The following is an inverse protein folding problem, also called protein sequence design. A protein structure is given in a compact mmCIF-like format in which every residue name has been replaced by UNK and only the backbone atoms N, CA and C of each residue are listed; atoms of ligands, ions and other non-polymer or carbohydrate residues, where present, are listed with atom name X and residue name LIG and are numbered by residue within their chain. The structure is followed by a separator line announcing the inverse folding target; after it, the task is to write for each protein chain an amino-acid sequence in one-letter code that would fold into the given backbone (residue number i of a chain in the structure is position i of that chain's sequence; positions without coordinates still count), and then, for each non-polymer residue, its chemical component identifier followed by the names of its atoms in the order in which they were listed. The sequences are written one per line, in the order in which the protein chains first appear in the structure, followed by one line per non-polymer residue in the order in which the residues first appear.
data_IF_873696881299
#
_entry.id   IF_873696881299
#
_cell.length_a   1.000
_cell.length_b   1.000
_cell.length_c   1.000
_cell.angle_alpha   90.00
_cell.angle_beta   90.00
_cell.angle_gamma   90.00
#
_symmetry.space_group_name_H-M   'P 1'
#
loop_
_entity.id
_entity.type
_entity.pdbx_description
1 polymer ?
#
# COMPACT_ATOMS: atom_id res chain seq x y z
N UNK A 1 -3.33 4.47 34.46
CA UNK A 1 -4.26 3.55 33.70
C UNK A 1 -4.51 4.02 32.38
N UNK A 2 -4.23 4.52 30.94
CA UNK A 2 -4.57 4.63 29.82
C UNK A 2 -5.82 3.63 29.54
N UNK A 3 -6.81 4.17 29.45
CA UNK A 3 -8.03 3.92 28.62
C UNK A 3 -7.88 4.32 27.39
N UNK A 4 -7.85 3.61 26.53
CA UNK A 4 -8.14 3.76 25.17
C UNK A 4 -7.15 2.98 23.96
N UNK A 5 -7.11 1.33 24.06
CA UNK A 5 -6.75 0.96 22.66
C UNK A 5 -7.10 -0.43 22.55
N UNK A 6 -7.42 -0.68 23.53
CA UNK A 6 -8.12 -2.30 22.94
C UNK A 6 -9.45 -2.68 23.79
N UNK A 7 -10.07 -2.72 22.56
CA UNK A 7 -11.03 -3.57 23.01
C UNK A 7 -10.50 -5.09 22.90
N UNK A 8 -10.65 -5.65 24.01
CA UNK A 8 -9.76 -7.42 23.75
C UNK A 8 -10.66 -7.74 22.83
N UNK A 9 -9.60 -9.14 22.10
CA UNK A 9 -10.50 -9.62 21.52
C UNK A 9 -11.80 -10.02 21.24
N UNK A 10 -12.17 -10.99 22.64
CA UNK A 10 -13.36 -10.87 22.92
C UNK A 10 -14.51 -10.31 23.16
N UNK A 11 -14.18 -8.77 22.76
CA UNK A 11 -15.22 -7.95 22.91
C UNK A 11 -15.34 -6.73 21.58
N UNK A 12 -14.75 -7.70 20.60
CA UNK A 12 -14.37 -7.13 19.25
C UNK A 12 -15.84 -7.75 18.34
N UNK A 13 -16.96 -6.93 18.14
CA UNK A 13 -17.89 -7.44 17.20
C UNK A 13 -18.09 -7.73 15.98
N UNK A 14 -17.72 -9.11 15.59
CA UNK A 14 -16.54 -9.75 14.26
C UNK A 14 -18.02 -9.26 12.99
N UNK A 15 -19.23 -9.93 13.15
CA UNK A 15 -19.77 -9.40 12.18
C UNK A 15 -20.02 -8.07 11.63
N UNK A 16 -19.51 -6.93 12.40
CA UNK A 16 -19.75 -5.41 12.30
C UNK A 16 -18.17 -5.49 11.53
N UNK A 17 -17.12 -5.76 12.28
CA UNK A 17 -16.17 -5.44 11.25
C UNK A 17 -16.24 -6.18 9.92
N UNK A 18 -16.23 -7.14 10.01
CA UNK A 18 -16.49 -8.32 8.71
C UNK A 18 -17.57 -7.57 7.38
N UNK A 19 -18.33 -7.11 7.97
CA UNK A 19 -19.34 -6.15 7.01
C UNK A 19 -18.50 -5.12 6.56
N UNK A 20 -17.87 -4.14 7.43
CA UNK A 20 -17.04 -2.88 7.19
C UNK A 20 -15.81 -3.19 6.47
N UNK A 21 -15.09 -4.28 6.55
CA UNK A 21 -14.11 -4.53 5.78
C UNK A 21 -14.66 -5.05 4.63
N UNK A 22 -15.56 -5.92 4.60
CA UNK A 22 -16.46 -6.02 2.80
C UNK A 22 -17.02 -5.01 1.76
N UNK A 23 -17.17 -3.75 2.42
CA UNK A 23 -17.91 -2.64 2.39
C UNK A 23 -16.34 -2.09 1.84
N UNK A 24 -15.02 -1.47 2.58
CA UNK A 24 -14.53 -1.29 2.00
C UNK A 24 -13.43 -1.89 0.79
N UNK A 25 -13.76 -3.39 0.97
CA UNK A 25 -13.11 -3.87 -0.32
C UNK A 25 -13.96 -3.95 -1.42
N UNK A 26 -15.32 -3.55 -1.58
CA UNK A 26 -15.97 -3.43 -2.99
C UNK A 26 -15.68 -1.66 -3.14
N UNK A 27 -15.88 -0.68 -1.96
CA UNK A 27 -15.69 0.60 -2.75
C UNK A 27 -13.93 0.63 -3.24
N UNK A 28 -13.06 0.11 -2.79
CA UNK A 28 -11.87 0.01 -3.07
C UNK A 28 -11.52 -0.20 -4.51
N UNK A 29 -12.03 -1.32 -4.91
CA UNK A 29 -11.95 -2.09 -6.18
C UNK A 29 -12.61 -1.48 -7.26
N UNK A 30 -14.25 -0.92 -6.97
CA UNK A 30 -14.76 0.17 -7.47
C UNK A 30 -13.65 1.46 -7.80
N UNK A 31 -13.28 2.30 -6.47
CA UNK A 31 -12.44 3.42 -7.06
C UNK A 31 -11.17 3.13 -7.76
N UNK A 32 -10.68 1.69 -7.72
CA UNK A 32 -9.16 1.39 -8.39
C UNK A 32 -10.10 1.30 -10.12
N UNK A 33 -10.42 0.57 -10.44
CA UNK A 33 -11.04 -0.10 -11.66
C UNK A 33 -11.57 2.01 -12.56
N UNK A 34 -11.99 2.58 -11.65
CA UNK A 34 -12.10 3.74 -12.44
C UNK A 34 -11.31 4.58 -12.42
N UNK A 35 -10.15 4.70 -11.41
CA UNK A 35 -8.90 5.49 -11.76
C UNK A 35 -8.16 4.83 -12.81
N UNK A 36 -7.96 3.59 -12.95
CA UNK A 36 -7.53 3.29 -13.86
C UNK A 36 -7.98 3.30 -15.36
N UNK A 37 -9.15 3.13 -15.40
CA UNK A 37 -9.75 3.65 -16.62
C UNK A 37 -9.90 5.06 -17.09
N UNK A 38 -10.21 6.06 -16.19
CA UNK A 38 -9.76 7.42 -16.33
C UNK A 38 -8.26 7.62 -16.57
N UNK A 39 -7.79 7.30 -15.99
CA UNK A 39 -5.93 7.35 -15.98
C UNK A 39 -5.65 6.57 -17.32
N UNK A 40 -6.27 5.88 -18.12
CA UNK A 40 -5.94 4.98 -19.20
C UNK A 40 -6.13 6.17 -20.67
N UNK A 41 -7.44 6.66 -20.11
CA UNK A 41 -7.89 7.62 -21.20
C UNK A 41 -7.44 8.57 -21.29
N UNK A 42 -6.75 9.72 -19.92
CA UNK A 42 -6.66 11.06 -19.90
C UNK A 42 -4.99 11.00 -19.63
N UNK A 43 -4.23 9.94 -19.07
CA UNK A 43 -2.83 10.32 -18.70
C UNK A 43 -1.94 10.38 -20.17
N UNK A 44 -2.27 9.93 -20.91
CA UNK A 44 -1.38 10.12 -22.79
C UNK A 44 -1.77 11.09 -23.48
N UNK A 45 -2.71 11.51 -22.91
CA UNK A 45 -2.66 13.33 -23.12
C UNK A 45 -1.88 14.31 -22.82
N UNK A 46 -1.58 13.69 -21.45
CA UNK A 46 -0.81 14.81 -20.67
C UNK A 46 0.63 14.21 -20.46
N UNK A 47 0.94 12.72 -20.59
CA UNK A 47 2.50 12.37 -20.58
C UNK A 47 2.39 11.36 -21.54
N UNK A 48 3.98 11.30 -22.06
CA UNK A 48 4.66 10.07 -22.79
C UNK A 48 4.91 9.37 -21.97
N UNK A 49 4.42 8.22 -22.37
CA UNK A 49 4.52 7.02 -21.75
C UNK A 49 5.54 6.26 -22.51
N UNK A 50 6.90 5.56 -21.65
CA UNK A 50 7.92 4.71 -22.25
C UNK A 50 7.55 3.73 -23.45
N UNK A 51 7.81 3.52 -24.22
CA UNK A 51 8.38 2.48 -25.06
C UNK A 51 9.39 1.42 -24.85
N UNK A 52 10.33 2.02 -25.13
CA UNK A 52 12.02 0.78 -24.73
C UNK A 52 11.51 0.80 -23.21
N UNK A 53 12.03 -0.86 -23.82
CA UNK A 53 11.92 -1.67 -21.76
C UNK A 53 13.03 -1.01 -20.91
N UNK A 54 14.18 -0.80 -21.02
CA UNK A 54 15.18 -0.10 -20.11
C UNK A 54 13.90 1.24 -19.81
N UNK A 55 13.32 2.45 -20.97
CA UNK A 55 12.66 3.36 -20.17
C UNK A 55 11.23 3.04 -19.50
N UNK A 56 10.89 2.07 -19.46
CA UNK A 56 9.50 1.53 -19.23
C UNK A 56 10.00 0.91 -17.47
N UNK A 57 11.20 0.00 -17.40
CA UNK A 57 11.64 -0.34 -16.07
C UNK A 57 12.58 0.65 -15.25
N UNK A 58 12.86 1.78 -15.82
CA UNK A 58 13.62 2.84 -15.03
C UNK A 58 11.91 4.11 -14.33
N UNK A 59 10.63 3.56 -15.48
CA UNK A 59 10.15 4.63 -14.83
C UNK A 59 9.16 3.87 -13.92
N UNK A 60 8.92 2.40 -13.76
CA UNK A 60 8.23 1.74 -12.92
C UNK A 60 9.31 1.41 -11.59
N UNK A 61 10.88 1.83 -11.10
CA UNK A 61 11.90 2.10 -10.64
C UNK A 61 11.46 3.21 -9.58
N UNK A 62 11.64 4.67 -10.96
CA UNK A 62 11.23 5.83 -10.10
C UNK A 62 9.66 5.94 -9.33
N UNK A 63 9.00 5.22 -9.55
CA UNK A 63 7.61 5.10 -9.23
C UNK A 63 7.72 4.31 -7.77
N UNK A 64 8.83 3.13 -7.92
CA UNK A 64 8.57 2.53 -6.90
C UNK A 64 9.67 3.15 -5.78
N UNK A 65 10.15 4.30 -6.36
CA UNK A 65 10.82 4.85 -5.13
C UNK A 65 10.17 6.06 -4.51
N UNK A 66 8.81 6.05 -4.71
CA UNK A 66 8.10 7.03 -4.32
C UNK A 66 7.63 6.17 -3.20
N UNK A 67 6.73 4.94 -3.46
CA UNK A 67 6.26 3.75 -1.85
C UNK A 67 7.88 3.86 -1.27
N UNK A 68 8.31 3.65 -1.35
CA UNK A 68 9.40 3.27 -0.69
C UNK A 68 9.73 4.59 0.24
N UNK A 69 9.73 5.78 -0.49
CA UNK A 69 9.89 7.04 0.99
C UNK A 69 8.98 7.23 1.70
N UNK A 70 7.59 5.96 1.79
CA UNK A 70 6.80 5.65 2.77
C UNK A 70 7.09 4.64 3.49
N UNK A 71 7.85 3.78 3.25
CA UNK A 71 8.40 3.06 4.44
C UNK A 71 9.44 4.08 5.23
N UNK A 72 10.20 4.98 4.18
CA UNK A 72 11.33 6.20 5.43
C UNK A 72 10.55 6.44 6.06
N UNK A 73 9.34 7.32 5.92
CA UNK A 73 8.65 7.97 6.72
C UNK A 73 8.14 6.62 7.57
N UNK A 74 7.72 5.60 7.74
CA UNK A 74 7.68 4.51 9.12
C UNK A 74 8.64 4.40 9.67
N UNK A 75 9.39 4.69 9.25
CA UNK A 75 10.72 4.70 9.99
C UNK A 75 11.32 5.48 10.67
N UNK A 76 10.83 6.79 9.86
CA UNK A 76 11.02 8.41 10.80
C UNK A 76 10.02 8.39 12.12
N UNK A 77 8.92 7.73 11.59
CA UNK A 77 7.97 7.70 12.60
C UNK A 77 8.44 7.03 14.21
N UNK A 78 8.79 5.84 14.14
CA UNK A 78 9.31 5.01 14.96
C UNK A 78 10.83 5.03 15.63
N UNK A 79 11.85 5.71 15.11
CA UNK A 79 13.38 6.12 15.17
C UNK A 79 12.79 7.87 15.96
N UNK A 80 11.81 8.72 15.85
CA UNK A 80 11.82 9.74 16.34
C UNK A 80 10.89 9.39 17.38
N UNK A 81 9.92 8.80 17.73
CA UNK A 81 9.53 8.04 18.64
C UNK A 81 10.33 7.48 19.82
N UNK A 82 10.93 6.80 19.44
CA UNK A 82 12.09 6.04 20.38
C UNK A 82 12.76 6.86 20.77
N UNK A 83 13.28 7.65 20.31
CA UNK A 83 13.97 9.02 20.61
C UNK A 83 13.92 9.76 21.85
N UNK A 84 12.52 10.10 21.74
CA UNK A 84 12.22 11.28 22.76
C UNK A 84 10.97 10.11 23.50
N UNK A 85 11.10 8.73 23.96
CA UNK A 85 10.49 8.66 24.62
C UNK A 85 11.33 7.57 25.54
N UNK A 86 11.38 7.94 27.11
CA UNK A 86 12.33 6.88 28.32
C UNK A 86 11.90 5.92 28.13
N UNK A 87 10.62 5.43 27.73
CA UNK A 87 10.24 3.84 27.80
C UNK A 87 10.32 2.91 26.91
N UNK A 88 11.20 3.89 25.85
CA UNK A 88 11.18 3.12 23.93
C UNK A 88 12.75 3.63 23.90
N UNK A 89 13.25 4.40 24.41
CA UNK A 89 14.44 4.45 24.01
C UNK A 89 15.62 3.10 24.23
N UNK A 90 15.71 2.68 25.12
CA UNK A 90 16.12 1.04 24.93
C UNK A 90 15.79 -0.17 23.80
N UNK A 91 14.72 0.13 23.01
CA UNK A 91 14.60 -0.37 22.03
C UNK A 91 13.70 -1.35 22.02
N UNK A 92 13.82 -2.56 20.90
CA UNK A 92 12.76 -3.61 21.64
C UNK A 92 13.90 -4.82 22.51
N UNK A 93 14.66 -4.70 22.94
CA UNK A 93 15.03 -5.50 23.63
C UNK A 93 14.64 -5.10 25.07
N UNK A 94 14.98 -3.60 25.31
CA UNK A 94 14.50 -3.41 26.73
C UNK A 94 13.30 -3.62 27.61
N UNK A 95 12.19 -4.11 26.29
CA UNK A 95 10.56 -4.18 26.90
C UNK A 95 9.97 -4.27 25.53
N UNK A 96 8.49 -4.15 25.90
CA UNK A 96 7.41 -4.11 24.83
C UNK A 96 7.25 -2.51 24.61
N UNK A 97 6.83 -2.56 23.54
CA UNK A 97 6.81 -0.81 22.96
C UNK A 97 5.77 -0.28 23.78
N UNK A 98 5.79 1.31 24.07
CA UNK A 98 4.45 2.15 24.49
C UNK A 98 3.30 1.76 23.24
N UNK A 99 2.10 2.12 24.15
CA UNK A 99 1.25 2.05 22.83
C UNK A 99 0.97 2.91 21.76
N UNK A 100 1.49 4.34 21.39
CA UNK A 100 2.23 4.58 20.59
C UNK A 100 3.07 4.39 19.96
N UNK A 101 4.22 4.04 20.19
CA UNK A 101 5.27 3.17 19.29
C UNK A 101 4.75 2.14 18.53
N UNK A 102 4.09 0.95 19.55
CA UNK A 102 3.30 0.07 18.80
C UNK A 102 2.55 0.29 17.48
N UNK A 103 2.34 1.82 17.51
CA UNK A 103 0.97 1.82 16.41
C UNK A 103 2.34 2.27 15.26
N UNK A 104 2.85 3.01 15.47
CA UNK A 104 4.02 3.30 14.40
C UNK A 104 4.60 1.98 14.02
N UNK A 105 5.55 1.04 14.62
CA UNK A 105 5.66 -0.68 14.34
C UNK A 105 5.06 -0.88 13.48
N UNK A 106 3.58 -1.58 13.92
CA UNK A 106 2.64 -1.70 12.87
C UNK A 106 2.47 -1.33 11.52
N UNK A 107 2.78 0.04 12.09
CA UNK A 107 2.38 0.82 10.40
C UNK A 107 3.53 0.71 9.73
N UNK A 108 4.65 0.62 10.02
CA UNK A 108 5.98 0.21 9.57
C UNK A 108 6.30 -1.11 8.81
N UNK A 109 6.30 -1.99 9.86
CA UNK A 109 5.74 -3.69 9.15
C UNK A 109 4.95 -3.77 7.87
N UNK A 110 3.87 -3.45 7.87
CA UNK A 110 2.80 -3.78 7.26
C UNK A 110 2.57 -2.67 5.62
N UNK A 111 3.40 -1.54 6.40
CA UNK A 111 4.30 -0.58 4.98
C UNK A 111 5.19 -0.92 4.09
N UNK A 112 6.06 -1.99 5.07
CA UNK A 112 7.06 -2.61 4.04
C UNK A 112 6.96 -3.75 3.24
N UNK A 113 6.21 -4.30 3.67
CA UNK A 113 5.46 -5.83 3.15
C UNK A 113 4.57 -5.97 1.95
N UNK A 114 3.84 -4.34 2.49
CA UNK A 114 3.28 -4.03 1.09
C UNK A 114 3.73 -2.97 0.02
N UNK A 115 5.12 -2.46 0.07
CA UNK A 115 5.89 -1.74 -0.25
C UNK A 115 6.70 -2.48 -1.18
N UNK A 116 6.97 -3.88 -1.00
CA UNK A 116 7.96 -4.90 -1.53
C UNK A 116 7.10 -5.42 -2.62
N UNK A 117 5.86 -5.68 -1.86
CA UNK A 117 4.35 -6.10 -3.21
C UNK A 117 4.65 -5.18 -4.47
N UNK A 118 4.32 -3.91 -4.05
CA UNK A 118 4.08 -2.90 -5.22
C UNK A 118 5.57 -2.55 -5.78
N UNK A 119 6.04 -2.21 -5.68
CA UNK A 119 7.53 -2.36 -5.98
C UNK A 119 8.08 -3.62 -7.07
N UNK A 120 7.71 -4.60 -6.67
CA UNK A 120 7.71 -5.93 -7.16
C UNK A 120 6.63 -6.16 -8.38
N UNK A 121 5.67 -5.45 -8.52
CA UNK A 121 4.55 -5.32 -9.31
C UNK A 121 4.84 -4.34 -10.17
N UNK A 122 5.22 -3.19 -9.89
CA UNK A 122 5.68 -2.29 -10.97
C UNK A 122 6.61 -2.89 -11.80
N UNK A 123 7.49 -3.58 -10.94
CA UNK A 123 8.64 -3.76 -12.30
C UNK A 123 8.39 -5.02 -13.19
N UNK A 124 7.28 -5.74 -12.72
CA UNK A 124 7.05 -7.03 -13.54
C UNK A 124 5.78 -6.64 -14.39
N UNK A 125 4.95 -5.60 -14.44
CA UNK A 125 4.44 -5.20 -15.17
C UNK A 125 5.13 -4.62 -16.20
N UNK A 126 5.93 -3.51 -15.52
CA UNK A 126 6.50 -2.67 -16.94
C UNK A 126 7.14 -3.34 -17.37
N UNK A 127 7.90 -4.52 -17.38
CA UNK A 127 8.49 -5.34 -17.88
C UNK A 127 7.45 -6.08 -19.46
N UNK A 128 6.54 -6.24 -19.10
CA UNK A 128 5.05 -7.10 -20.06
C UNK A 128 4.60 -5.84 -20.50
N UNK A 129 4.57 -4.45 -20.25
CA UNK A 129 3.43 -3.94 -21.04
C UNK A 129 4.41 -2.29 -21.48
N UNK A 130 3.30 -1.73 -22.72
CA UNK A 130 3.92 -0.35 -23.24
C UNK A 130 2.57 0.80 -23.45
N UNK A 131 3.04 1.99 -23.35
CA UNK A 131 1.94 2.63 -23.70
C UNK A 131 0.71 3.01 -22.81
N UNK A 132 -0.13 3.62 -23.20
CA UNK A 132 -1.18 4.31 -22.43
C UNK A 132 -1.50 2.88 -20.98
N UNK A 133 -1.49 1.74 -20.92
CA UNK A 133 -0.87 0.86 -20.11
C UNK A 133 -0.50 1.25 -18.81
N UNK A 134 0.64 1.95 -19.43
CA UNK A 134 2.08 2.35 -18.44
C UNK A 134 0.85 2.92 -16.99
N UNK A 135 0.02 3.62 -17.45
CA UNK A 135 -1.46 4.71 -16.12
C UNK A 135 -1.21 3.88 -14.86
N UNK A 136 -1.42 2.12 -15.28
CA UNK A 136 -2.07 1.80 -13.97
C UNK A 136 -0.66 2.06 -12.86
N UNK A 137 0.50 2.23 -13.23
CA UNK A 137 1.79 2.65 -11.82
C UNK A 137 1.62 3.56 -11.38
N UNK A 138 1.32 4.96 -11.75
CA UNK A 138 0.89 5.79 -11.01
C UNK A 138 -0.34 6.29 -10.25
N UNK A 139 -1.04 5.36 -10.80
CA UNK A 139 -2.42 5.29 -10.25
C UNK A 139 -2.16 4.17 -9.09
N UNK A 140 -1.42 3.21 -8.97
CA UNK A 140 -1.36 2.50 -8.15
C UNK A 140 -0.27 3.43 -7.06
N UNK A 141 0.42 3.87 -7.79
CA UNK A 141 1.12 4.68 -6.30
C UNK A 141 0.26 5.79 -5.56
N UNK A 142 -0.20 6.59 -6.04
CA UNK A 142 -1.51 7.20 -5.66
C UNK A 142 -2.06 6.77 -4.83
N UNK A 143 -2.78 5.59 -5.24
CA UNK A 143 -3.55 4.69 -4.20
C UNK A 143 -2.69 4.08 -2.81
N UNK A 144 -1.53 3.57 -3.10
CA UNK A 144 -0.56 3.46 -2.01
C UNK A 144 -0.35 4.65 -0.84
N UNK A 145 0.04 5.91 -1.64
CA UNK A 145 0.22 6.84 -0.48
C UNK A 145 -1.18 7.29 0.47
N UNK A 146 -2.25 7.26 -0.66
CA UNK A 146 -3.34 7.76 0.25
C UNK A 146 -4.03 6.44 1.01
N UNK A 147 -3.59 5.57 0.66
CA UNK A 147 -4.43 3.94 1.66
C UNK A 147 -3.12 4.12 2.68
N UNK A 148 -2.15 4.86 2.77
CA UNK A 148 -1.05 4.98 4.12
C UNK A 148 -1.70 5.60 4.70
N UNK A 149 -1.97 6.90 4.32
CA UNK A 149 -2.35 8.36 5.28
C UNK A 149 -3.91 7.95 5.94
N UNK A 150 -4.64 7.27 5.44
CA UNK A 150 -5.84 6.82 5.69
C UNK A 150 -5.97 5.37 6.85
N UNK A 151 -5.00 4.38 6.58
CA UNK A 151 -4.15 3.73 7.36
C UNK A 151 -4.15 4.38 8.63
N UNK A 152 -2.93 4.92 8.75
CA UNK A 152 -2.36 5.35 9.72
C UNK A 152 -3.34 6.19 10.81
N UNK A 153 -3.94 7.32 9.95
CA UNK A 153 -5.24 7.49 10.94
C UNK A 153 -6.74 7.30 11.51
N UNK A 154 -6.56 5.75 11.05
CA UNK A 154 -8.17 5.18 11.20
C UNK A 154 -7.47 4.00 11.87
N UNK A 155 -5.65 4.25 12.41
CA UNK A 155 -5.55 2.80 13.37
C UNK A 155 -6.34 2.87 14.51
N UNK A 156 -6.34 4.06 15.76
CA UNK A 156 -7.15 4.35 16.30
C UNK A 156 -8.40 3.91 16.68
N UNK A 157 -8.78 3.86 15.80
CA UNK A 157 -10.31 3.46 15.47
C UNK A 157 -10.60 2.21 15.21
N UNK A 158 -9.24 1.01 15.37
CA UNK A 158 -9.55 -0.45 15.64
C UNK A 158 -9.16 -0.70 14.31
N UNK A 159 -10.03 -2.06 13.66
CA UNK A 159 -10.00 -2.99 12.71
C UNK A 159 -10.82 -2.30 11.32
N UNK A 160 -12.07 -1.25 11.72
CA UNK A 160 -12.90 -0.93 10.92
C UNK A 160 -12.09 0.57 10.59
N UNK A 161 -11.53 1.15 11.17
CA UNK A 161 -11.13 2.36 11.34
C UNK A 161 -10.03 2.36 10.12
N UNK A 162 -9.22 1.74 10.20
CA UNK A 162 -8.14 0.99 9.08
C UNK A 162 -8.20 -0.10 7.83
N UNK A 163 -9.60 0.04 8.16
CA UNK A 163 -10.11 -1.23 6.68
C UNK A 163 -9.94 -0.48 5.24
N UNK A 164 -10.32 1.16 4.65
CA UNK A 164 -10.64 1.71 3.89
C UNK A 164 -8.78 1.56 3.66
N UNK A 165 -7.89 1.98 4.39
CA UNK A 165 -6.53 2.07 4.45
C UNK A 165 -5.29 1.06 3.76
N UNK A 166 -5.63 -0.37 4.09
CA UNK A 166 -5.43 -1.48 4.24
C UNK A 166 -5.99 -1.81 2.24
N UNK A 167 -7.13 -1.85 2.32
CA UNK A 167 -7.94 -2.01 0.53
C UNK A 167 -6.92 -1.02 -0.06
N UNK A 168 -7.32 0.18 -0.10
CA UNK A 168 -6.52 1.01 -1.03
C UNK A 168 -5.48 0.54 -1.35
N UNK A 169 -4.41 0.38 -0.52
CA UNK A 169 -3.58 0.19 -0.79
C UNK A 169 -3.02 -1.20 -1.17
N UNK A 170 -3.59 -2.69 -1.01
CA UNK A 170 -3.79 -3.91 -1.56
C UNK A 170 -4.35 -3.83 -2.72
N UNK A 171 -4.93 -3.24 -2.88
CA UNK A 171 -5.71 -3.51 -4.19
C UNK A 171 -5.33 -3.74 -5.55
N UNK A 172 -4.04 -2.48 -5.49
CA UNK A 172 -3.24 -2.67 -7.10
C UNK A 172 -2.99 -3.98 -7.38
N UNK A 173 -1.60 -4.33 -6.03
CA UNK A 173 -1.23 -5.54 -5.91
C UNK A 173 -2.29 -7.04 -6.21
N UNK A 174 -3.36 -6.78 -5.59
CA UNK A 174 -4.35 -8.11 -5.38
C UNK A 174 -5.00 -8.42 -7.09
N UNK A 175 -4.94 -7.29 -7.45
CA UNK A 175 -5.73 -7.57 -9.21
C UNK A 175 -4.20 -7.34 -9.86
N UNK A 176 -3.30 -6.18 -9.39
CA UNK A 176 -2.28 -6.33 -10.85
C UNK A 176 -0.96 -7.80 -10.94
N UNK A 177 -0.94 -8.69 -10.00
CA UNK A 177 -0.30 -9.82 -9.98
C UNK A 177 -0.74 -10.94 -10.53
N UNK A 178 -2.07 -11.20 -10.44
CA UNK A 178 -2.81 -11.67 -11.64
C UNK A 178 -3.02 -11.56 -13.33
N UNK A 179 -2.99 -10.33 -13.12
CA UNK A 179 -2.91 -9.82 -14.76
C UNK A 179 -1.25 -9.73 -14.98
N UNK A 180 -0.07 -9.68 -14.58
CA UNK A 180 1.04 -9.76 -14.63
C UNK A 180 1.34 -11.39 -15.11
N UNK A 181 0.79 -12.75 -13.95
CA UNK A 181 0.52 -14.04 -14.48
C UNK A 181 0.55 -14.14 -15.96
N UNK A 182 -0.78 -13.81 -16.09
CA UNK A 182 -1.83 -13.99 -17.22
C UNK A 182 -0.95 -13.45 -18.24
N UNK A 183 -0.36 -12.29 -18.65
CA UNK A 183 0.33 -11.83 -19.31
C UNK A 183 1.68 -12.53 -19.80
N UNK A 184 2.41 -13.25 -19.06
CA UNK A 184 3.74 -14.41 -18.67
C UNK A 184 3.07 -15.34 -19.56
N UNK A 185 1.78 -15.93 -19.07
CA UNK A 185 1.33 -17.01 -20.04
C UNK A 185 1.05 -16.88 -21.22
N UNK A 186 0.45 -16.04 -21.84
CA UNK A 186 -0.15 -15.49 -22.66
C UNK A 186 1.53 -15.36 -23.65
N UNK A 187 2.47 -14.61 -23.47
CA UNK A 187 3.25 -14.26 -23.91
C UNK A 187 4.23 -15.66 -24.01
N UNK A 188 4.46 -16.43 -23.61
CA UNK A 188 5.09 -17.69 -23.67
C UNK A 188 4.75 -18.48 -24.51
N UNK A 189 2.90 -18.15 -24.81
CA UNK A 189 2.65 -19.26 -25.48
C UNK A 189 2.55 -18.68 -27.14
N UNK A 190 3.15 -17.49 -27.58
CA UNK A 190 2.94 -16.76 -28.47
C UNK A 190 4.03 -17.13 -29.28
N UNK A 191 5.65 -17.08 -28.88
CA UNK A 191 6.59 -17.54 -29.09
C UNK A 191 6.63 -18.75 -29.65
#
# INVERSE_FOLDING_TARGET
MSEGYRTPPNQIDMQRAERKIRSAGTLGFVLFGMAVGVAYLLLPALIVFPVELGERLAFAVRAGAVVLFCVLVGVGLVSTTRRFSPEDIGGSAAGPPSERLAIYVAFLQNTLEQAVLAVGFYVAYASLVAGAWLSLIPVSVAFFIVGRVLFLRGYRQGVEGRALGMVLTMTPAIVGYPVVFILILTNAIST
#
